data_IF_500881029811
#
_entry.id   IF_500881029811
#
_cell.length_a   1.000
_cell.length_b   1.000
_cell.length_c   1.000
_cell.angle_alpha   90.00
_cell.angle_beta   90.00
_cell.angle_gamma   90.00
#
_symmetry.space_group_name_H-M   'P 1'
#
loop_
_entity.id
_entity.type
_entity.pdbx_description
1 polymer ?
#
# COMPACT_ATOMS: atom_id res chain seq x y z
N UNK A 1 56.95 -26.44 -17.25
CA UNK A 1 56.65 -24.76 -16.42
C UNK A 1 55.88 -23.77 -17.33
N UNK A 2 56.58 -23.44 -18.66
CA UNK A 2 56.65 -23.06 -19.56
C UNK A 2 54.69 -23.04 -19.93
N UNK A 3 54.28 -24.03 -20.29
CA UNK A 3 53.29 -24.17 -21.05
C UNK A 3 51.82 -23.49 -19.91
N UNK A 4 51.99 -23.55 -18.74
CA UNK A 4 51.19 -23.59 -17.76
C UNK A 4 51.13 -21.69 -17.85
N UNK A 5 52.20 -21.18 -18.18
CA UNK A 5 52.80 -19.88 -17.68
C UNK A 5 51.56 -19.06 -18.85
N UNK A 6 52.22 -19.78 -20.35
CA UNK A 6 51.35 -19.41 -21.48
C UNK A 6 49.83 -19.07 -21.37
N UNK A 7 49.40 -20.54 -20.96
CA UNK A 7 47.93 -20.03 -20.63
C UNK A 7 47.34 -19.12 -19.58
N UNK A 8 47.74 -19.08 -18.58
CA UNK A 8 48.05 -17.75 -17.60
C UNK A 8 48.04 -16.46 -17.77
N UNK A 9 48.83 -16.65 -18.55
CA UNK A 9 48.87 -15.37 -19.56
C UNK A 9 48.04 -14.67 -20.62
N UNK A 10 47.35 -15.87 -21.83
CA UNK A 10 46.32 -15.90 -22.46
C UNK A 10 44.78 -15.42 -21.86
N UNK A 11 44.42 -16.20 -20.55
CA UNK A 11 43.80 -16.19 -19.71
C UNK A 11 43.18 -14.87 -18.89
N UNK A 12 44.73 -14.19 -18.88
CA UNK A 12 44.80 -12.89 -17.96
C UNK A 12 44.37 -12.10 -19.22
N UNK A 13 44.56 -11.40 -20.90
CA UNK A 13 44.71 -11.41 -22.01
C UNK A 13 43.01 -11.29 -22.64
N UNK A 14 42.88 -12.23 -22.11
CA UNK A 14 41.14 -12.67 -22.83
C UNK A 14 40.18 -12.38 -21.39
N UNK A 15 40.50 -12.36 -19.97
CA UNK A 15 39.47 -11.71 -18.61
C UNK A 15 39.78 -9.94 -19.31
N UNK A 16 40.78 -9.16 -19.40
CA UNK A 16 41.05 -7.74 -19.99
C UNK A 16 40.09 -7.71 -21.00
N UNK A 17 40.54 -8.26 -21.92
CA UNK A 17 39.42 -7.86 -23.18
C UNK A 17 37.70 -7.89 -23.02
N UNK A 18 37.40 -9.12 -22.43
CA UNK A 18 36.13 -8.88 -21.69
C UNK A 18 35.66 -8.03 -20.86
N UNK A 19 36.63 -7.43 -20.01
CA UNK A 19 36.40 -6.15 -18.95
C UNK A 19 36.45 -5.15 -19.58
N UNK A 20 37.43 -5.15 -20.51
CA UNK A 20 37.19 -3.56 -21.73
C UNK A 20 36.11 -3.64 -22.40
N UNK A 21 35.68 -4.56 -23.33
CA UNK A 21 34.36 -4.84 -23.89
C UNK A 21 32.76 -4.73 -23.26
N UNK A 22 32.98 -5.05 -21.78
CA UNK A 22 31.86 -4.64 -20.83
C UNK A 22 31.66 -3.14 -20.52
N UNK A 23 32.85 -2.59 -20.77
CA UNK A 23 32.88 -1.15 -20.42
C UNK A 23 32.73 -0.46 -21.41
N UNK A 24 32.76 -0.84 -22.66
CA UNK A 24 32.49 -0.85 -23.85
C UNK A 24 30.92 -0.33 -23.98
N UNK A 25 30.64 -2.08 -23.80
CA UNK A 25 28.59 -1.70 -24.06
C UNK A 25 27.84 -1.25 -22.80
N UNK A 26 28.57 -1.33 -21.78
CA UNK A 26 27.94 -0.28 -21.02
C UNK A 26 27.95 1.07 -21.26
N UNK A 27 29.11 1.76 -21.90
CA UNK A 27 28.68 3.05 -21.54
C UNK A 27 28.01 3.45 -23.17
N UNK A 28 28.16 2.77 -24.19
CA UNK A 28 27.29 2.81 -25.20
C UNK A 28 25.80 2.92 -24.97
N UNK A 29 25.03 1.67 -24.38
CA UNK A 29 23.91 1.57 -23.76
C UNK A 29 23.63 2.74 -22.79
N UNK A 30 24.58 3.28 -21.85
CA UNK A 30 23.99 4.01 -21.01
C UNK A 30 24.12 5.49 -21.61
N UNK A 31 24.68 5.80 -22.76
CA UNK A 31 24.96 6.87 -24.07
C UNK A 31 23.81 7.22 -24.41
N UNK A 32 23.57 5.87 -25.21
CA UNK A 32 22.27 5.77 -26.25
C UNK A 32 20.51 5.91 -25.28
N UNK A 33 20.66 5.70 -23.80
CA UNK A 33 19.60 6.00 -23.06
C UNK A 33 19.08 7.16 -22.87
N UNK A 34 17.88 7.18 -23.43
CA UNK A 34 17.38 8.40 -22.99
C UNK A 34 16.17 8.54 -21.28
N UNK A 35 16.14 7.44 -20.64
CA UNK A 35 15.52 7.45 -19.64
C UNK A 35 16.56 5.90 -18.96
N UNK A 36 17.03 6.44 -17.55
CA UNK A 36 17.39 5.27 -16.59
C UNK A 36 16.87 5.29 -15.48
N UNK A 37 16.07 3.66 -15.81
CA UNK A 37 15.36 3.52 -13.84
C UNK A 37 16.49 2.68 -13.37
N UNK A 38 16.20 3.10 -11.86
CA UNK A 38 17.07 2.59 -10.68
C UNK A 38 16.36 2.39 -9.58
N UNK A 39 16.54 1.91 -8.75
CA UNK A 39 16.73 1.97 -7.17
C UNK A 39 17.05 3.38 -6.45
N UNK A 40 16.86 4.10 -5.62
CA UNK A 40 17.40 5.45 -5.00
C UNK A 40 19.27 4.93 -4.75
N UNK A 41 19.26 4.09 -4.06
CA UNK A 41 20.29 3.74 -3.85
C UNK A 41 21.53 2.31 -4.56
N UNK A 42 20.71 2.32 -5.77
CA UNK A 42 21.34 1.62 -7.43
C UNK A 42 21.47 2.67 -7.72
N UNK A 43 21.18 3.89 -7.80
CA UNK A 43 21.67 5.47 -8.58
C UNK A 43 23.00 5.61 -8.28
N UNK A 44 23.79 4.83 -7.30
CA UNK A 44 25.16 5.25 -6.94
C UNK A 44 26.34 4.10 -7.50
N UNK A 45 25.39 3.55 -8.11
CA UNK A 45 26.77 2.47 -8.38
C UNK A 45 27.11 3.13 -9.50
N UNK A 46 28.73 2.54 -9.61
CA UNK A 46 29.74 2.95 -10.76
C UNK A 46 29.63 3.09 -12.34
N UNK A 47 29.00 2.61 -12.82
CA UNK A 47 28.21 2.91 -14.10
C UNK A 47 27.61 4.34 -14.45
N UNK A 48 26.98 4.67 -13.18
CA UNK A 48 26.49 5.95 -13.15
C UNK A 48 27.29 7.17 -12.81
N UNK A 49 28.48 7.08 -12.00
CA UNK A 49 29.58 7.99 -11.68
C UNK A 49 30.13 8.83 -12.98
N UNK A 50 29.89 10.15 -12.96
CA UNK A 50 30.44 11.52 -13.19
C UNK A 50 29.48 12.00 -14.84
N UNK A 51 28.18 10.79 -14.42
CA UNK A 51 27.19 11.59 -15.15
C UNK A 51 26.03 12.25 -14.52
N UNK A 52 25.71 13.21 -15.56
CA UNK A 52 24.60 14.27 -14.72
C UNK A 52 23.28 13.76 -15.61
N UNK A 53 21.90 14.43 -15.15
CA UNK A 53 21.19 14.11 -15.42
C UNK A 53 20.03 15.48 -15.89
N UNK A 54 19.34 16.11 -16.59
CA UNK A 54 18.62 16.57 -16.66
C UNK A 54 17.51 17.01 -16.07
N UNK A 55 16.87 15.90 -15.76
CA UNK A 55 15.40 15.65 -14.58
C UNK A 55 15.60 14.31 -13.85
N UNK A 56 15.29 14.33 -13.04
CA UNK A 56 15.03 13.39 -11.64
C UNK A 56 14.12 12.86 -11.47
N UNK A 57 13.27 11.98 -11.98
CA UNK A 57 11.93 11.21 -11.15
C UNK A 57 12.13 10.63 -10.07
N UNK A 58 11.38 10.96 -8.77
CA UNK A 58 11.62 10.14 -7.78
C UNK A 58 10.27 9.88 -7.55
N UNK A 59 9.61 8.48 -8.16
CA UNK A 59 8.64 7.95 -7.43
C UNK A 59 8.20 7.12 -6.56
N UNK A 60 7.39 7.54 -5.64
CA UNK A 60 6.59 6.78 -4.24
C UNK A 60 7.59 7.95 -3.19
N UNK A 61 7.82 9.04 -3.21
CA UNK A 61 8.78 9.61 -2.63
C UNK A 61 8.88 10.11 -1.26
N UNK A 62 7.07 9.84 -1.18
CA UNK A 62 6.80 9.93 0.78
C UNK A 62 7.06 8.21 1.00
N UNK A 63 7.56 7.42 0.68
CA UNK A 63 7.91 6.11 1.38
C UNK A 63 9.45 6.16 1.24
N UNK A 64 10.56 6.88 0.92
CA UNK A 64 11.87 7.19 0.78
C UNK A 64 12.44 8.06 1.76
N UNK A 65 13.00 7.23 2.75
CA UNK A 65 14.01 8.54 3.34
C UNK A 65 14.73 9.25 2.75
N UNK A 66 14.61 10.70 3.22
CA UNK A 66 15.29 11.49 2.67
C UNK A 66 16.86 11.51 2.44
N UNK A 67 17.78 10.64 3.22
CA UNK A 67 18.91 10.61 2.78
C UNK A 67 19.14 9.98 1.54
N UNK A 68 18.30 8.44 1.37
CA UNK A 68 18.47 7.89 -0.02
C UNK A 68 18.00 8.63 -0.99
N UNK A 69 17.01 9.76 -0.94
CA UNK A 69 16.55 10.56 -2.25
C UNK A 69 17.96 11.36 -2.42
N UNK A 70 18.98 11.56 -1.73
CA UNK A 70 20.05 13.08 -1.55
C UNK A 70 21.15 12.14 -2.30
N UNK A 71 21.30 11.08 -2.63
CA UNK A 71 21.83 10.02 -3.42
C UNK A 71 21.97 9.92 -4.88
N UNK A 72 20.19 10.06 -5.01
CA UNK A 72 19.89 10.44 -6.59
C UNK A 72 19.93 11.90 -6.86
N UNK A 73 19.28 12.95 -5.96
CA UNK A 73 19.42 14.14 -6.38
C UNK A 73 20.66 14.87 -6.62
N UNK A 74 21.64 14.57 -5.77
CA UNK A 74 23.12 15.02 -6.86
C UNK A 74 23.34 15.17 -8.12
N UNK A 75 22.73 14.45 -8.98
CA UNK A 75 23.43 13.82 -9.93
C UNK A 75 22.29 14.33 -11.39
N UNK A 76 21.27 15.29 -10.55
CA UNK A 76 20.38 15.77 -11.56
C UNK A 76 20.14 17.04 -11.06
N UNK A 77 20.05 18.27 -12.11
CA UNK A 77 19.63 19.46 -12.46
C UNK A 77 18.07 19.84 -11.98
N UNK A 78 17.06 19.01 -12.25
CA UNK A 78 15.80 19.11 -11.89
C UNK A 78 15.30 17.98 -11.45
N UNK A 79 14.82 18.28 -9.81
CA UNK A 79 14.15 17.19 -9.04
C UNK A 79 12.30 17.11 -9.23
N UNK A 80 11.71 16.02 -9.59
CA UNK A 80 10.31 16.05 -9.43
C UNK A 80 9.72 14.66 -8.36
N UNK A 81 9.43 14.80 -7.27
CA UNK A 81 8.80 14.15 -6.36
C UNK A 81 7.55 13.98 -7.10
N UNK A 82 7.74 12.44 -7.23
CA UNK A 82 5.68 11.45 -6.79
C UNK A 82 5.52 11.15 -5.92
N UNK A 83 4.52 11.44 -5.51
CA UNK A 83 3.83 10.21 -4.21
C UNK A 83 2.98 11.24 -3.29
N UNK A 84 2.63 10.24 -2.45
CA UNK A 84 1.28 11.01 -1.56
C UNK A 84 1.72 10.43 -0.24
N UNK A 85 2.24 11.98 0.64
CA UNK A 85 2.17 11.97 2.29
C UNK A 85 1.09 12.27 3.00
N UNK A 86 0.11 11.68 2.78
CA UNK A 86 -1.13 11.49 3.34
C UNK A 86 -1.55 9.48 3.35
N UNK A 87 -0.06 8.94 2.85
CA UNK A 87 -0.03 7.77 2.77
C UNK A 87 1.14 7.02 3.49
N UNK A 88 1.24 6.05 3.88
CA UNK A 88 2.35 5.70 4.60
C UNK A 88 3.65 6.15 4.34
N UNK A 89 4.40 6.42 5.34
CA UNK A 89 5.69 6.76 5.31
C UNK A 89 7.02 5.55 5.30
N UNK A 90 8.20 5.98 5.01
CA UNK A 90 9.24 4.31 5.21
C UNK A 90 9.23 3.82 6.69
N UNK A 91 9.31 2.48 6.36
CA UNK A 91 9.20 1.75 7.80
C UNK A 91 10.64 2.06 8.73
N UNK A 92 10.32 2.76 9.75
CA UNK A 92 11.38 2.65 10.54
C UNK A 92 11.76 1.60 11.54
N UNK A 93 12.66 0.88 11.29
CA UNK A 93 12.32 -0.27 12.65
C UNK A 93 13.07 0.24 14.19
N UNK A 94 14.16 1.51 13.97
CA UNK A 94 14.47 1.89 15.44
C UNK A 94 13.28 2.77 15.82
N UNK A 95 12.75 2.87 16.94
CA UNK A 95 12.01 4.26 17.50
C UNK A 95 12.78 5.45 18.15
N UNK A 96 13.67 5.29 18.24
CA UNK A 96 14.58 6.54 18.84
C UNK A 96 14.72 7.38 17.67
N UNK A 97 15.58 6.69 16.51
CA UNK A 97 15.81 7.52 14.83
C UNK A 97 14.16 8.13 14.35
N UNK A 98 13.27 7.12 14.40
CA UNK A 98 11.77 7.50 13.98
C UNK A 98 11.38 9.04 14.83
N UNK A 99 11.65 9.00 15.97
CA UNK A 99 11.12 9.92 17.17
C UNK A 99 12.01 11.30 16.56
N UNK A 100 13.22 11.10 16.39
CA UNK A 100 14.37 12.13 16.14
C UNK A 100 14.21 12.30 14.20
N UNK A 101 13.40 12.23 13.62
CA UNK A 101 12.83 12.61 12.72
C UNK A 101 12.74 12.10 11.32
N UNK A 102 13.78 10.80 11.76
CA UNK A 102 14.20 9.86 9.93
C UNK A 102 12.81 9.78 9.86
N UNK A 103 11.31 9.42 10.10
CA UNK A 103 10.59 9.55 9.24
C UNK A 103 10.28 10.42 8.48
N UNK A 104 10.22 11.51 8.77
CA UNK A 104 9.94 12.42 8.14
C UNK A 104 10.74 12.92 6.95
N UNK A 105 10.20 12.33 5.81
CA UNK A 105 10.50 11.96 4.39
C UNK A 105 10.78 13.66 4.10
N UNK A 106 11.47 13.82 2.70
CA UNK A 106 11.92 14.89 2.13
C UNK A 106 10.60 15.43 1.28
N UNK A 107 9.96 14.50 0.80
CA UNK A 107 8.54 14.96 0.15
C UNK A 107 7.73 15.93 1.16
N UNK A 108 7.51 15.23 2.28
CA UNK A 108 6.82 15.75 3.75
C UNK A 108 7.22 17.76 3.89
N UNK A 109 8.74 16.92 3.84
CA UNK A 109 9.35 18.87 4.26
C UNK A 109 9.15 19.49 2.96
N UNK A 110 9.01 19.19 1.76
CA UNK A 110 8.58 20.23 0.18
C UNK A 110 7.17 20.06 0.65
N UNK A 111 5.97 19.67 0.84
CA UNK A 111 4.85 19.94 0.97
C UNK A 111 4.52 20.85 2.02
N UNK A 112 5.32 20.66 3.05
CA UNK A 112 5.05 21.74 4.22
C UNK A 112 5.79 23.11 4.13
N UNK A 113 7.15 23.30 3.03
CA UNK A 113 7.77 24.41 3.41
C UNK A 113 7.93 24.95 2.25
N UNK A 114 7.32 24.03 0.71
CA UNK A 114 6.89 24.91 -0.27
C UNK A 114 6.01 24.59 -1.10
N UNK A 115 4.89 25.15 -0.30
CA UNK A 115 3.23 24.91 -0.70
C UNK A 115 3.72 24.94 -2.70
N UNK A 116 3.98 26.25 -2.67
CA UNK A 116 4.16 26.74 -4.18
C UNK A 116 4.39 26.20 -5.52
N UNK A 117 5.17 25.25 -5.12
CA UNK A 117 5.67 24.04 -6.13
C UNK A 117 4.83 22.65 -5.83
N UNK A 118 4.22 22.69 -5.24
CA UNK A 118 3.11 21.51 -5.00
C UNK A 118 1.50 21.54 -5.93
N UNK A 119 1.60 20.21 -6.45
CA UNK A 119 0.14 19.86 -7.33
C UNK A 119 -0.27 18.85 -7.04
N UNK A 120 -1.48 18.85 -6.58
CA UNK A 120 -2.76 17.74 -5.79
C UNK A 120 -2.92 17.38 -7.77
N UNK A 121 -2.49 16.42 -8.17
CA UNK A 121 -3.72 15.27 -8.98
C UNK A 121 -5.32 15.04 -8.30
N UNK A 122 -6.31 15.74 -8.90
CA UNK A 122 -7.18 15.96 -8.17
C UNK A 122 -7.99 14.87 -8.74
N UNK A 123 -7.99 14.03 -9.96
CA UNK A 123 -8.98 12.99 -10.73
C UNK A 123 -8.60 11.45 -10.42
N UNK A 124 -8.97 11.03 -9.36
CA UNK A 124 -8.60 9.73 -9.86
C UNK A 124 -9.28 8.72 -10.45
N UNK A 125 -8.89 7.69 -11.30
CA UNK A 125 -9.62 6.35 -11.74
C UNK A 125 -9.32 5.20 -11.44
N UNK A 126 -9.73 5.19 -10.01
CA UNK A 126 -9.43 3.65 -9.29
C UNK A 126 -10.95 3.19 -8.54
N UNK A 127 -11.37 4.41 -7.58
CA UNK A 127 -12.51 3.63 -6.62
C UNK A 127 -13.37 4.63 -7.13
N UNK A 128 -14.73 3.68 -7.06
CA UNK A 128 -15.81 4.22 -6.42
C UNK A 128 -16.43 5.51 -6.08
N UNK A 129 -17.18 6.95 -6.79
CA UNK A 129 -16.93 8.36 -5.91
C UNK A 129 -17.59 7.82 -4.40
N UNK A 130 -18.22 7.00 -4.01
CA UNK A 130 -18.82 7.31 -2.64
C UNK A 130 -17.44 6.40 -1.75
N UNK A 131 -16.49 5.54 -2.05
CA UNK A 131 -15.52 5.20 -1.51
C UNK A 131 -14.50 6.31 -1.00
N UNK A 132 -14.28 7.11 -2.52
CA UNK A 132 -13.15 8.47 -2.15
C UNK A 132 -13.70 9.07 -1.27
N UNK A 133 -15.12 9.72 -1.11
CA UNK A 133 -15.54 11.04 -0.61
C UNK A 133 -14.70 11.20 0.74
N UNK A 134 -15.25 9.50 2.10
CA UNK A 134 -14.53 10.36 2.63
C UNK A 134 -12.46 10.48 2.68
N UNK A 135 -11.64 9.39 2.02
CA UNK A 135 -10.82 10.13 2.51
C UNK A 135 -10.29 11.51 1.83
N UNK A 136 -11.02 11.61 0.96
CA UNK A 136 -10.90 13.22 -0.12
C UNK A 136 -11.22 14.27 1.06
N UNK A 137 -11.77 13.88 1.56
CA UNK A 137 -12.24 15.26 2.72
C UNK A 137 -11.51 15.08 4.05
N UNK A 138 -11.08 14.24 4.58
CA UNK A 138 -10.35 13.92 5.72
C UNK A 138 -8.74 14.35 5.42
N UNK A 139 -8.34 13.88 4.17
CA UNK A 139 -7.13 13.96 4.33
C UNK A 139 -6.28 14.97 2.64
N UNK A 140 -7.29 15.12 2.27
CA UNK A 140 -7.08 15.97 0.60
C UNK A 140 -8.10 17.28 0.64
N UNK A 141 -8.44 17.83 1.41
CA UNK A 141 -9.16 19.06 1.92
C UNK A 141 -10.45 18.98 1.21
N UNK A 142 -11.18 17.84 0.30
CA UNK A 142 -12.09 17.41 -0.37
C UNK A 142 -12.07 17.78 -2.07
N UNK A 143 -10.78 17.76 -2.38
CA UNK A 143 -10.40 18.24 -3.53
C UNK A 143 -10.07 16.98 -4.56
N UNK A 144 -10.62 15.38 -4.03
CA UNK A 144 -10.42 14.89 -4.92
C UNK A 144 -11.88 14.64 -5.83
N UNK A 145 -11.63 14.30 -6.98
CA UNK A 145 -13.08 14.08 -7.94
C UNK A 145 -12.60 12.47 -8.58
N UNK A 146 -14.06 11.52 -8.50
CA UNK A 146 -14.06 10.27 -10.07
C UNK A 146 -13.98 10.87 -10.98
N UNK A 147 -12.94 10.21 -11.45
CA UNK A 147 -13.18 9.91 -13.13
C UNK A 147 -14.22 9.57 -13.33
N UNK A 148 -14.95 10.09 -14.44
CA UNK A 148 -16.54 9.31 -14.92
C UNK A 148 -16.37 7.73 -15.49
N UNK A 149 -15.55 7.07 -15.60
CA UNK A 149 -15.32 5.77 -15.75
C UNK A 149 -15.38 5.29 -14.53
N UNK A 150 -14.93 5.50 -13.73
CA UNK A 150 -15.26 4.67 -12.23
C UNK A 150 -15.98 5.42 -11.07
N UNK A 151 -16.67 6.89 -11.61
CA UNK A 151 -17.37 7.22 -10.49
C UNK A 151 -18.63 6.50 -9.91
N UNK A 152 -19.47 5.54 -10.57
CA UNK A 152 -20.56 4.66 -10.39
C UNK A 152 -20.38 3.21 -10.79
N UNK A 153 -18.98 2.90 -10.65
CA UNK A 153 -18.51 1.77 -10.83
C UNK A 153 -19.06 0.24 -9.82
N UNK A 154 -19.67 -0.49 -10.00
CA UNK A 154 -20.53 -1.45 -8.45
C UNK A 154 -20.12 -3.03 -9.27
N UNK A 155 -20.08 -3.76 -8.40
CA UNK A 155 -20.09 -5.33 -9.29
C UNK A 155 -21.96 -5.98 -8.94
N UNK A 156 -22.50 -5.19 -8.06
CA UNK A 156 -24.27 -5.64 -7.77
C UNK A 156 -24.83 -4.36 -7.85
N UNK A 157 -26.01 -4.71 -8.59
CA UNK A 157 -27.29 -3.41 -8.81
C UNK A 157 -27.42 -2.92 -7.59
N UNK A 158 -27.75 -2.12 -7.01
CA UNK A 158 -28.34 -1.65 -5.44
C UNK A 158 -27.83 -1.78 -4.40
N UNK A 159 -26.17 -2.40 -4.64
CA UNK A 159 -24.96 -2.67 -3.32
C UNK A 159 -24.49 -1.25 -3.30
N UNK A 160 -24.73 -0.70 -2.00
CA UNK A 160 -24.09 0.10 -1.47
C UNK A 160 -22.05 0.03 -1.17
N UNK A 161 -21.97 0.86 -2.10
CA UNK A 161 -20.20 0.80 -2.21
C UNK A 161 -19.11 0.61 -1.07
N UNK A 162 -19.72 1.32 -0.02
CA UNK A 162 -19.18 1.08 1.19
C UNK A 162 -19.85 0.69 2.45
N UNK A 163 -19.21 -0.41 3.23
CA UNK A 163 -20.24 -0.61 4.09
C UNK A 163 -19.50 -0.92 5.84
N UNK A 164 -19.91 -0.69 7.01
CA UNK A 164 -19.40 -0.86 7.88
C UNK A 164 -20.57 -2.17 9.08
N UNK A 165 -19.50 -3.30 9.29
CA UNK A 165 -20.52 -4.22 10.16
C UNK A 165 -19.79 -4.08 11.22
N UNK A 166 -20.56 -3.58 12.19
CA UNK A 166 -20.39 -3.20 13.98
C UNK A 166 -20.43 -4.44 14.30
N UNK A 167 -19.31 -4.76 15.26
CA UNK A 167 -19.62 -5.20 15.92
C UNK A 167 -19.93 -6.00 17.74
N UNK A 168 -20.26 -4.61 17.89
CA UNK A 168 -20.43 -3.91 19.10
C UNK A 168 -20.75 -4.81 20.03
N UNK A 169 -21.86 -5.30 19.33
CA UNK A 169 -22.88 -6.10 20.10
C UNK A 169 -22.87 -7.44 20.66
N UNK A 170 -21.33 -7.94 20.07
CA UNK A 170 -21.13 -9.85 19.50
C UNK A 170 -20.52 -10.10 20.47
N UNK A 171 -20.01 -9.36 21.48
CA UNK A 171 -19.45 -9.37 22.69
C UNK A 171 -18.08 -10.25 22.16
N UNK A 172 -17.24 -9.73 20.77
CA UNK A 172 -16.26 -10.26 20.35
C UNK A 172 -14.82 -9.41 20.88
N UNK A 173 -13.85 -10.36 21.67
CA UNK A 173 -12.95 -9.51 22.39
C UNK A 173 -11.44 -9.76 21.44
N UNK A 174 -10.67 -9.27 21.51
CA UNK A 174 -9.02 -8.88 20.81
C UNK A 174 -8.34 -9.95 21.61
N UNK A 175 -7.52 -10.42 21.39
CA UNK A 175 -6.54 -10.97 21.94
C UNK A 175 -5.13 -10.85 22.02
N UNK A 176 -4.45 -11.38 22.65
CA UNK A 176 -2.63 -10.97 22.44
C UNK A 176 -2.13 -12.35 22.18
N UNK A 177 -1.32 -12.09 21.14
CA UNK A 177 -0.33 -13.28 20.58
C UNK A 177 1.10 -13.15 20.19
N UNK A 178 1.76 -14.64 21.33
CA UNK A 178 3.00 -13.84 20.72
C UNK A 178 3.97 -12.80 21.96
N UNK A 179 4.87 -12.90 21.76
CA UNK A 179 5.70 -12.01 22.91
C UNK A 179 5.53 -10.69 22.61
N UNK A 180 5.45 -10.06 20.72
CA UNK A 180 5.62 -9.01 20.52
C UNK A 180 3.85 -8.54 19.74
N UNK A 181 3.28 -7.48 21.10
CA UNK A 181 2.22 -7.05 20.98
C UNK A 181 1.56 -7.29 19.54
N UNK A 182 1.41 -8.41 19.19
CA UNK A 182 0.48 -9.01 18.23
C UNK A 182 -0.90 -9.23 18.54
N UNK A 183 -1.59 -8.79 17.79
CA UNK A 183 -3.49 -8.85 18.43
C UNK A 183 -4.49 -9.82 17.40
N UNK A 184 -4.82 -10.34 17.75
CA UNK A 184 -6.25 -10.76 17.05
C UNK A 184 -7.52 -10.86 17.79
N UNK A 185 -8.41 -11.05 16.81
CA UNK A 185 -10.03 -11.09 17.02
C UNK A 185 -10.20 -12.49 16.01
N UNK A 186 -10.56 -13.50 16.72
CA UNK A 186 -11.01 -14.82 15.84
C UNK A 186 -12.57 -14.32 15.42
N UNK A 187 -13.01 -14.21 16.25
CA UNK A 187 -14.44 -14.34 16.14
C UNK A 187 -14.54 -13.35 14.84
N UNK A 188 -14.41 -11.92 15.14
CA UNK A 188 -14.33 -10.56 13.72
C UNK A 188 -14.17 -11.65 12.54
N UNK A 189 -12.88 -12.43 12.39
CA UNK A 189 -12.08 -12.94 11.47
C UNK A 189 -13.36 -13.64 11.06
N UNK A 190 -13.87 -14.79 11.79
CA UNK A 190 -14.81 -15.62 11.24
C UNK A 190 -16.22 -15.06 10.83
N UNK A 191 -16.94 -13.97 11.33
CA UNK A 191 -17.77 -13.43 11.13
C UNK A 191 -17.62 -12.67 9.78
N UNK A 192 -15.96 -12.34 9.02
CA UNK A 192 -15.67 -11.69 8.08
C UNK A 192 -15.70 -12.56 7.09
N UNK A 193 -15.36 -13.57 7.07
CA UNK A 193 -15.33 -15.16 6.10
C UNK A 193 -16.67 -15.33 6.11
N UNK A 194 -17.57 -15.25 7.06
CA UNK A 194 -18.51 -15.87 6.54
C UNK A 194 -19.49 -14.52 5.43
N UNK A 195 -19.26 -13.28 5.70
CA UNK A 195 -19.59 -12.00 5.45
C UNK A 195 -19.01 -11.95 3.60
N UNK A 196 -17.77 -12.32 3.51
CA UNK A 196 -17.14 -12.44 1.84
C UNK A 196 -17.86 -13.79 1.74
N UNK A 197 -18.52 -14.77 1.93
CA UNK A 197 -18.86 -15.99 1.08
C UNK A 197 -20.50 -15.49 1.08
N UNK A 198 -20.97 -14.74 1.67
CA UNK A 198 -22.41 -14.44 1.23
C UNK A 198 -22.55 -13.48 0.23
N UNK A 199 -20.83 -12.20 0.24
CA UNK A 199 -21.29 -11.88 -1.24
C UNK A 199 -20.81 -12.68 -2.41
N UNK A 200 -19.79 -13.10 -2.30
CA UNK A 200 -19.24 -14.56 -3.56
C UNK A 200 -20.37 -14.57 -4.16
N UNK A 201 -21.15 -15.64 -2.96
CA UNK A 201 -22.91 -16.46 -3.71
C UNK A 201 -23.70 -15.18 -4.00
N UNK A 202 -23.70 -14.36 -3.48
CA UNK A 202 -24.49 -12.92 -4.27
C UNK A 202 -23.96 -12.31 -5.99
N UNK A 203 -22.60 -12.25 -5.61
CA UNK A 203 -22.24 -12.18 -6.70
C UNK A 203 -22.38 -13.34 -8.15
N UNK A 204 -22.43 -14.48 -7.22
CA UNK A 204 -22.22 -15.69 -8.19
C UNK A 204 -20.82 -16.58 -8.72
N UNK A 205 -20.51 -17.51 -8.05
CA UNK A 205 -19.48 -18.02 -8.44
C UNK A 205 -18.84 -18.36 -10.64
N UNK A 206 -19.83 -18.26 -11.19
CA UNK A 206 -19.46 -17.94 -12.26
C UNK A 206 -19.09 -16.34 -12.71
N UNK A 207 -19.93 -15.65 -12.42
CA UNK A 207 -19.35 -14.96 -12.96
C UNK A 207 -17.79 -13.72 -12.45
N UNK A 208 -17.69 -14.41 -10.97
CA UNK A 208 -16.40 -13.94 -10.26
C UNK A 208 -15.31 -14.44 -11.04
N UNK A 209 -15.15 -15.74 -11.68
CA UNK A 209 -14.33 -16.70 -12.54
C UNK A 209 -13.94 -15.74 -13.83
N UNK A 210 -15.42 -15.64 -14.58
CA UNK A 210 -15.32 -14.77 -15.60
C UNK A 210 -14.98 -13.40 -15.99
N UNK A 211 -14.97 -12.52 -14.89
CA UNK A 211 -15.02 -11.13 -14.74
C UNK A 211 -13.50 -11.30 -13.87
N UNK A 212 -13.14 -12.46 -13.41
CA UNK A 212 -11.80 -11.98 -12.62
C UNK A 212 -12.12 -11.28 -11.43
N UNK A 213 -12.90 -11.03 -10.61
CA UNK A 213 -12.83 -9.99 -9.58
C UNK A 213 -12.22 -10.51 -8.44
N UNK A 214 -11.59 -9.68 -8.28
CA UNK A 214 -10.41 -10.14 -7.19
C UNK A 214 -10.58 -9.59 -6.13
N UNK A 215 -10.48 -10.21 -4.78
CA UNK A 215 -10.72 -9.58 -3.33
C UNK A 215 -9.27 -9.63 -2.64
N UNK A 216 -9.57 -8.55 -1.79
CA UNK A 216 -8.43 -7.94 -1.00
C UNK A 216 -8.84 -7.98 0.78
N UNK A 217 -8.43 -8.79 1.71
CA UNK A 217 -8.79 -8.67 2.96
C UNK A 217 -7.80 -8.15 3.75
N UNK A 218 -8.10 -7.05 4.47
CA UNK A 218 -6.63 -6.36 5.01
C UNK A 218 -6.82 -6.46 6.64
N UNK A 219 -5.73 -6.69 7.43
CA UNK A 219 -6.13 -6.18 9.03
C UNK A 219 -4.18 -5.19 8.94
N UNK A 220 -4.29 -4.24 10.22
CA UNK A 220 -3.38 -3.96 10.75
C UNK A 220 -2.42 -4.69 11.21
N UNK A 221 -2.92 -5.94 11.99
CA UNK A 221 -2.06 -6.92 12.58
C UNK A 221 -1.61 -8.14 12.28
N UNK A 222 -0.79 -8.54 12.19
CA UNK A 222 0.19 -9.80 11.51
C UNK A 222 -0.75 -10.95 11.82
N UNK A 223 -0.94 -11.06 13.32
CA UNK A 223 -1.77 -12.58 13.43
C UNK A 223 -3.01 -12.47 13.68
N UNK A 224 -3.97 -11.32 12.99
CA UNK A 224 -5.13 -11.63 12.11
C UNK A 224 -4.69 -11.98 10.39
N UNK A 225 -3.43 -11.48 9.90
CA UNK A 225 -3.57 -11.51 8.47
C UNK A 225 -3.05 -12.88 8.76
N UNK A 226 -2.24 -13.81 9.21
CA UNK A 226 -2.34 -15.07 9.29
C UNK A 226 -3.40 -16.23 9.53
N UNK A 227 -3.99 -15.76 10.99
CA UNK A 227 -5.51 -16.54 11.05
C UNK A 227 -6.23 -16.61 9.84
N UNK A 228 -6.49 -15.30 8.95
CA UNK A 228 -7.72 -14.97 8.07
C UNK A 228 -6.91 -15.92 6.95
N UNK A 229 -5.79 -16.21 6.31
CA UNK A 229 -4.97 -16.98 5.51
C UNK A 229 -5.55 -18.49 5.82
N UNK A 230 -5.21 -18.99 7.11
CA UNK A 230 -4.97 -20.38 7.26
C UNK A 230 -6.37 -20.51 7.18
N UNK A 231 -7.68 -19.82 7.69
CA UNK A 231 -9.25 -20.49 7.24
C UNK A 231 -9.33 -19.92 6.02
N UNK A 232 -8.97 -19.16 5.15
CA UNK A 232 -9.12 -19.13 3.66
C UNK A 232 -8.56 -20.68 2.71
N UNK A 233 -7.03 -21.05 3.33
CA UNK A 233 -6.94 -22.03 2.83
C UNK A 233 -7.30 -23.40 3.35
N UNK A 234 -7.95 -23.49 4.48
CA UNK A 234 -8.57 -24.25 4.84
C UNK A 234 -10.40 -24.75 4.74
N UNK A 235 -10.72 -23.47 3.74
CA UNK A 235 -11.95 -23.50 3.26
C UNK A 235 -12.30 -24.46 2.01
N UNK A 236 -13.09 -25.40 1.77
CA UNK A 236 -13.38 -25.73 0.54
C UNK A 236 -14.11 -24.90 -0.19
N UNK A 237 -15.10 -24.31 0.16
CA UNK A 237 -15.80 -23.19 -0.32
C UNK A 237 -15.28 -22.53 -1.45
N UNK A 238 -13.90 -21.67 -0.69
CA UNK A 238 -13.35 -20.82 -1.08
C UNK A 238 -12.09 -21.33 -2.32
N UNK A 239 -11.79 -22.95 -2.33
CA UNK A 239 -10.56 -23.58 -3.32
C UNK A 239 -10.80 -23.01 -5.06
N UNK A 240 -12.29 -22.66 -5.26
CA UNK A 240 -12.31 -21.97 -6.78
C UNK A 240 -11.78 -21.01 -7.14
N UNK A 241 -11.65 -19.84 -5.88
CA UNK A 241 -11.43 -18.80 -6.19
C UNK A 241 -9.92 -17.96 -5.00
N UNK A 242 -8.78 -18.98 -5.04
CA UNK A 242 -7.83 -18.69 -4.21
C UNK A 242 -6.84 -18.00 -4.78
N UNK A 243 -6.84 -18.08 -6.34
CA UNK A 243 -6.24 -17.27 -6.80
C UNK A 243 -6.23 -15.58 -7.06
N UNK A 244 -7.58 -15.24 -6.83
CA UNK A 244 -8.14 -13.80 -6.84
C UNK A 244 -8.38 -13.55 -5.33
N UNK A 245 -8.37 -13.81 -4.16
CA UNK A 245 -7.75 -13.55 -3.06
C UNK A 245 -5.80 -12.80 -2.67
N UNK A 246 -5.98 -11.97 -2.27
CA UNK A 246 -4.64 -11.02 -0.89
C UNK A 246 -5.03 -10.96 0.25
N UNK A 247 -4.61 -12.14 1.03
CA UNK A 247 -4.65 -11.38 2.38
C UNK A 247 -3.44 -10.78 2.63
N UNK A 248 -3.49 -9.46 3.43
CA UNK A 248 -2.23 -8.99 3.91
C UNK A 248 -2.27 -7.89 4.80
N UNK A 249 -0.98 -7.33 5.35
CA UNK A 249 -1.48 -6.19 6.12
C UNK A 249 -1.53 -5.16 5.43
N UNK A 250 -1.53 -3.93 6.55
CA UNK A 250 -1.94 -3.11 5.34
C UNK A 250 -0.31 -2.23 4.74
N UNK A 251 0.65 -2.17 4.97
CA UNK A 251 1.71 -1.98 4.31
C UNK A 251 1.75 -3.19 3.51
N UNK A 252 1.59 -4.47 3.61
CA UNK A 252 1.39 -5.38 2.39
C UNK A 252 0.76 -5.27 1.27
N UNK A 253 -0.28 -4.38 1.22
CA UNK A 253 -1.12 -3.84 0.49
C UNK A 253 -1.17 -2.60 -0.26
N UNK A 254 0.45 -1.68 0.13
CA UNK A 254 0.54 -0.79 -0.46
C UNK A 254 0.87 -1.00 -1.93
N UNK A 255 0.41 0.22 -2.80
CA UNK A 255 0.64 -0.13 -4.17
C UNK A 255 -0.03 -1.16 -5.05
N UNK A 256 -1.27 -1.72 -3.95
CA UNK A 256 -1.91 -2.68 -4.69
C UNK A 256 -3.40 -2.22 -4.63
N UNK A 257 -4.54 -2.51 -5.43
CA UNK A 257 -5.41 -2.66 -5.77
C UNK A 257 -6.84 -3.74 -5.63
N UNK A 258 -7.90 -3.61 -5.44
CA UNK A 258 -8.65 -4.87 -5.51
C UNK A 258 -10.28 -4.40 -5.85
N UNK A 259 -10.72 -5.29 -6.72
CA UNK A 259 -12.39 -4.95 -6.89
C UNK A 259 -13.17 -4.59 -5.45
N UNK A 260 -12.83 -5.76 -4.55
CA UNK A 260 -13.67 -5.89 -3.63
C UNK A 260 -12.61 -5.79 -2.07
N UNK A 261 -12.67 -4.84 -1.34
CA UNK A 261 -12.08 -4.67 -0.03
C UNK A 261 -12.69 -5.11 1.33
N UNK A 262 -12.04 -6.14 2.12
CA UNK A 262 -12.81 -6.41 3.43
C UNK A 262 -11.76 -6.11 4.56
N UNK A 263 -11.70 -5.41 5.10
CA UNK A 263 -10.60 -4.62 5.99
C UNK A 263 -11.39 -5.51 7.60
N UNK A 264 -10.70 -5.84 8.35
CA UNK A 264 -10.51 -6.22 9.53
C UNK A 264 -9.83 -5.31 10.58
N UNK A 265 -10.54 -4.52 11.93
CA UNK A 265 -9.99 -3.67 12.50
C UNK A 265 -9.22 -4.20 13.83
N UNK A 266 -10.05 -5.40 14.29
CA UNK A 266 -9.51 -6.43 15.15
C UNK A 266 -9.60 -5.61 16.60
N UNK A 267 -9.60 -4.27 17.15
CA UNK A 267 -9.72 -3.73 17.95
C UNK A 267 -10.95 -3.89 18.83
N UNK A 268 -11.27 -4.45 20.26
CA UNK A 268 -12.20 -4.27 20.53
C UNK A 268 -11.90 -4.26 22.34
N UNK A 269 -12.04 -3.55 22.86
CA UNK A 269 -11.77 -3.12 24.21
C UNK A 269 -12.78 -2.09 24.70
N UNK A 270 -12.69 -1.92 26.40
CA UNK A 270 -13.36 -1.17 27.22
C UNK A 270 -12.89 0.42 27.45
N UNK A 271 -11.67 0.45 27.09
CA UNK A 271 -10.68 1.68 26.96
C UNK A 271 -10.19 2.03 26.15
N UNK A 272 -11.10 2.35 25.20
CA UNK A 272 -11.17 2.86 23.51
C UNK A 272 -9.73 2.66 23.19
N UNK A 273 -9.02 2.10 23.46
CA UNK A 273 -7.35 2.22 22.61
C UNK A 273 -7.59 1.96 21.25
N UNK A 274 -7.14 2.54 20.55
CA UNK A 274 -6.99 1.78 18.84
C UNK A 274 -5.47 1.32 18.54
N UNK A 275 -4.51 1.61 19.37
CA UNK A 275 -2.98 1.16 19.03
C UNK A 275 -2.97 1.49 17.64
N UNK A 276 -2.38 0.68 16.95
CA UNK A 276 -2.01 0.83 15.39
C UNK A 276 -2.94 1.66 14.33
N UNK A 277 -4.08 1.34 14.58
CA UNK A 277 -4.80 2.45 14.03
C UNK A 277 -5.25 3.84 14.14
N UNK A 278 -4.18 4.41 15.20
CA UNK A 278 -4.17 5.46 15.51
C UNK A 278 -3.39 6.44 14.63
N UNK A 279 -2.42 6.09 13.43
CA UNK A 279 -1.54 6.21 12.30
C UNK A 279 -2.67 6.30 11.29
N UNK A 280 -3.24 7.46 11.12
CA UNK A 280 -4.60 7.23 10.27
C UNK A 280 -4.03 7.24 8.52
N UNK A 281 -2.98 7.36 8.38
CA UNK A 281 -2.16 6.80 7.34
C UNK A 281 -2.75 5.67 6.52
N UNK A 282 -2.56 5.01 7.54
CA UNK A 282 -2.62 3.02 7.36
C UNK A 282 -4.13 2.98 6.72
N UNK A 283 -5.38 3.86 7.81
CA UNK A 283 -6.36 3.67 7.13
C UNK A 283 -6.91 4.07 5.95
N UNK A 284 -6.16 5.68 5.64
CA UNK A 284 -6.39 6.18 3.98
C UNK A 284 -5.17 4.88 3.06
N UNK A 285 -4.70 4.39 3.25
CA UNK A 285 -4.24 3.11 2.27
C UNK A 285 -5.01 2.43 2.39
N UNK A 286 -5.55 1.70 3.58
CA UNK A 286 -6.60 0.18 3.16
C UNK A 286 -7.48 0.87 2.77
N UNK A 287 -8.47 1.59 2.65
CA UNK A 287 -9.44 2.45 2.39
C UNK A 287 -9.46 2.65 0.70
N UNK A 288 -8.30 3.06 0.46
CA UNK A 288 -8.17 3.44 -1.16
C UNK A 288 -7.55 2.37 -1.74
N UNK A 289 -7.84 1.40 -1.26
CA UNK A 289 -6.95 -0.15 -2.28
C UNK A 289 -8.54 -0.49 -2.65
N UNK A 290 -9.83 -0.16 -2.62
CA UNK A 290 -11.24 -0.73 -2.77
C UNK A 290 -11.20 0.10 -4.08
N UNK A 291 -11.92 -0.59 -5.12
CA UNK A 291 -12.12 -0.37 -6.85
C UNK A 291 -14.09 -0.06 -6.75
N UNK A 292 -14.26 -1.19 -6.24
CA UNK A 292 -15.76 -1.12 -6.58
C UNK A 292 -16.50 -1.11 -4.66
N UNK A 293 -16.14 -2.01 -4.31
CA UNK A 293 -16.20 -2.53 -2.87
C UNK A 293 -15.86 -2.62 -1.75
N UNK A 294 -15.90 -2.18 -0.44
CA UNK A 294 -15.39 -1.83 0.69
C UNK A 294 -16.25 -2.31 1.90
N UNK A 295 -16.29 -3.14 2.46
CA UNK A 295 -16.40 -3.58 3.59
C UNK A 295 -15.34 -3.49 5.09
N UNK A 296 -15.96 -2.81 5.86
CA UNK A 296 -15.19 -2.44 7.13
C UNK A 296 -15.88 -3.23 8.45
N UNK A 297 -14.65 -4.40 9.01
CA UNK A 297 -15.93 -4.92 10.37
C UNK A 297 -14.65 -4.24 11.41
N UNK A 298 -15.49 -3.99 12.43
CA UNK A 298 -14.76 -3.43 14.10
C UNK A 298 -15.69 -3.14 14.78
N UNK A 299 -15.59 -3.11 16.10
CA UNK A 299 -15.97 -2.68 17.31
C UNK A 299 -16.48 -1.24 17.62
N UNK A 300 -17.30 -0.59 17.12
CA UNK A 300 -18.00 0.89 16.60
C UNK A 300 -17.64 1.41 18.29
N UNK A 301 -17.93 0.57 18.94
CA UNK A 301 -17.52 1.52 20.57
C UNK A 301 -16.32 1.89 20.78
N UNK A 302 -15.44 1.02 20.99
CA UNK A 302 -14.30 1.09 20.97
C UNK A 302 -13.61 2.21 19.87
N UNK A 303 -13.71 2.42 18.34
CA UNK A 303 -13.38 2.94 17.70
C UNK A 303 -13.89 4.44 17.56
N UNK A 304 -14.94 5.11 17.65
CA UNK A 304 -15.85 5.91 18.16
C UNK A 304 -14.98 6.90 18.98
N UNK A 305 -14.46 6.37 19.97
CA UNK A 305 -13.00 7.32 20.68
C UNK A 305 -12.60 8.29 20.35
N UNK A 306 -11.99 7.33 19.28
CA UNK A 306 -11.46 8.47 17.87
C UNK A 306 -12.06 9.16 17.16
N UNK A 307 -11.81 10.57 16.30
CA UNK A 307 -12.93 11.49 15.59
C UNK A 307 -12.44 11.03 14.35
N UNK A 308 -11.66 10.32 13.85
CA UNK A 308 -11.59 9.84 12.69
C UNK A 308 -12.57 9.45 12.56
N UNK A 309 -12.67 7.22 13.53
CA UNK A 309 -13.05 6.88 13.29
C UNK A 309 -15.31 6.90 13.27
N UNK A 310 -14.96 7.83 14.46
CA UNK A 310 -16.34 8.54 14.48
C UNK A 310 -17.33 8.98 13.41
N UNK A 311 -16.09 9.69 12.49
CA UNK A 311 -16.63 10.69 11.45
C UNK A 311 -16.72 9.89 10.33
N UNK A 312 -15.78 8.57 9.88
CA UNK A 312 -15.89 7.58 9.35
C UNK A 312 -17.44 6.86 9.24
N UNK A 313 -17.34 6.53 10.77
CA UNK A 313 -18.82 5.68 11.20
C UNK A 313 -20.05 6.98 10.86
N UNK A 314 -20.23 8.08 10.79
CA UNK A 314 -21.53 8.66 10.86
C UNK A 314 -21.44 9.00 9.45
N UNK A 315 -20.05 8.61 8.42
CA UNK A 315 -20.19 9.09 6.97
C UNK A 315 -20.85 7.98 6.37
N UNK A 316 -20.71 6.99 6.79
CA UNK A 316 -20.87 5.45 6.05
C UNK A 316 -22.53 5.24 6.55
N UNK A 317 -22.65 5.22 7.90
CA UNK A 317 -24.57 5.61 8.19
C UNK A 317 -25.52 6.41 7.26
N UNK A 318 -24.64 8.11 6.66
CA UNK A 318 -25.63 8.88 6.39
C UNK A 318 -25.51 8.17 4.52
N UNK A 319 -25.01 7.43 4.09
CA UNK A 319 -24.69 6.65 2.85
C UNK A 319 -25.95 5.60 2.46
N UNK A 320 -25.87 5.04 4.27
CA UNK A 320 -26.84 3.99 3.94
C UNK A 320 -28.53 4.43 4.05
N UNK A 321 -28.68 5.62 4.21
CA UNK A 321 -29.60 6.32 4.39
C UNK A 321 -30.53 6.99 2.99
N UNK A 322 -29.71 6.84 1.95
CA UNK A 322 -30.27 7.50 0.56
C UNK A 322 -30.55 6.54 0.11
#
# INVERSE_FOLDING_TARGET
>A
YDEREGVRSRMSRLRDRATALEIQINAELFDGAHVIASTLVSSNHRLLNGRRFGTLFIDEAAQALEAACWIAIRKADRVVLAGDHCQLPPPIKCHEAARGGLERTLMEKVVSNKPAVVSLLKVQYRMHEEIMKFPSQWFYNGELEAAPEVRYRGILDWDTPIHWIDTSEMDFKEEFVGETFGRINKAEADLLLSELKIYINRIGGRRILEEKIDFGIISPYKAQVQYLRNKIKADASLKPYRSLFTVNTVDGFQGQERDVIFISLVRANEEGQIGFLNDLRRMNVAITRARMKLVILGEAETLKHHGFYRKLLEFIQNIGNQ
#
